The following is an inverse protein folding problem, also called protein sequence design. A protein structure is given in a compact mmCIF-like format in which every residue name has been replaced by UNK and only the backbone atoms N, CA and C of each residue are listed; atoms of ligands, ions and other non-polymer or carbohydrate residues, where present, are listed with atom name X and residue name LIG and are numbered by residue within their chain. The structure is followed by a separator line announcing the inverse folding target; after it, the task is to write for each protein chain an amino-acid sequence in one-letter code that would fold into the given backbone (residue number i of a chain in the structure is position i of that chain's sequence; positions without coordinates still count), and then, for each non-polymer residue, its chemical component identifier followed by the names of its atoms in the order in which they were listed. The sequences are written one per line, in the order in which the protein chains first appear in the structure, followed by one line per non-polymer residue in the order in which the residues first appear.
data_IF_081169348088
#
_entry.id   IF_081169348088
#
_cell.length_a   1.000
_cell.length_b   1.000
_cell.length_c   1.000
_cell.angle_alpha   90.00
_cell.angle_beta   90.00
_cell.angle_gamma   90.00
#
_symmetry.space_group_name_H-M   'P 1'
#
loop_
_entity.id
_entity.type
_entity.pdbx_description
1 polymer ?
#
# COMPACT_ATOMS: atom_id res chain seq x y z
N UNK A 1 17.63 -84.75 -37.51
CA UNK A 1 19.06 -84.76 -36.76
C UNK A 1 18.89 -83.45 -35.75
N UNK A 2 19.18 -83.14 -34.27
CA UNK A 2 18.63 -82.55 -33.39
C UNK A 2 19.44 -81.30 -33.08
N UNK A 3 19.26 -80.22 -32.98
CA UNK A 3 19.71 -79.39 -32.14
C UNK A 3 18.92 -78.48 -31.02
N UNK A 4 19.63 -78.06 -29.88
CA UNK A 4 19.25 -77.93 -28.39
C UNK A 4 19.41 -76.29 -28.55
N UNK A 5 18.07 -76.27 -28.30
CA UNK A 5 17.61 -74.56 -28.13
C UNK A 5 18.10 -74.31 -26.37
N UNK A 6 19.54 -73.68 -26.71
CA UNK A 6 19.25 -72.73 -25.37
C UNK A 6 18.88 -71.71 -24.81
N UNK A 7 17.93 -71.83 -23.46
CA UNK A 7 17.32 -70.77 -22.74
C UNK A 7 18.05 -69.98 -22.12
N UNK A 8 18.09 -68.60 -22.40
CA UNK A 8 18.86 -67.68 -21.52
C UNK A 8 17.67 -67.47 -20.27
N UNK A 9 17.99 -67.73 -19.40
CA UNK A 9 16.86 -66.84 -18.39
C UNK A 9 17.91 -65.86 -17.60
N UNK A 10 17.40 -64.22 -17.75
CA UNK A 10 18.02 -63.46 -17.18
C UNK A 10 16.85 -63.10 -16.05
N UNK A 11 18.00 -63.35 -15.02
CA UNK A 11 17.94 -63.24 -13.33
C UNK A 11 17.80 -61.66 -13.40
N UNK A 12 17.10 -60.54 -13.44
CA UNK A 12 16.83 -59.35 -12.60
C UNK A 12 16.61 -58.99 -11.19
N UNK A 13 17.97 -58.54 -10.52
CA UNK A 13 17.43 -58.78 -9.68
C UNK A 13 17.02 -57.28 -9.10
N UNK A 14 15.68 -57.15 -8.72
CA UNK A 14 15.62 -56.00 -8.25
C UNK A 14 16.12 -55.46 -6.63
N UNK A 15 16.95 -54.84 -6.44
CA UNK A 15 17.48 -54.13 -5.59
C UNK A 15 16.27 -53.34 -4.70
N UNK A 16 15.78 -53.69 -3.88
CA UNK A 16 14.56 -53.04 -2.56
C UNK A 16 15.55 -52.17 -1.96
N UNK A 17 15.88 -51.07 -2.22
CA UNK A 17 16.71 -49.83 -1.49
C UNK A 17 15.73 -49.80 -0.61
N UNK A 18 15.84 -49.98 1.02
CA UNK A 18 15.31 -49.48 2.33
C UNK A 18 16.12 -47.74 2.10
N UNK A 19 15.25 -46.82 1.62
CA UNK A 19 15.60 -45.44 1.76
C UNK A 19 15.14 -45.08 3.06
N UNK A 20 16.18 -44.57 4.28
CA UNK A 20 15.90 -43.96 4.60
C UNK A 20 15.16 -42.61 4.57
N UNK A 21 13.95 -42.85 5.40
CA UNK A 21 12.66 -41.72 5.78
C UNK A 21 13.76 -40.96 6.72
N UNK A 22 14.35 -40.12 6.20
CA UNK A 22 14.50 -38.97 7.56
C UNK A 22 13.74 -38.46 8.13
N UNK A 23 13.47 -38.81 9.46
CA UNK A 23 11.97 -38.00 10.07
C UNK A 23 12.80 -36.86 10.22
N UNK A 24 11.66 -35.95 9.34
CA UNK A 24 12.09 -34.29 9.50
C UNK A 24 11.36 -33.45 10.64
N UNK A 25 12.13 -33.29 11.49
CA UNK A 25 12.40 -32.44 12.80
C UNK A 25 11.03 -31.47 11.96
N UNK A 26 9.97 -31.45 12.90
CA UNK A 26 9.06 -30.39 12.69
C UNK A 26 9.16 -29.17 12.55
N UNK A 27 9.31 -28.57 11.41
CA UNK A 27 10.18 -26.98 10.86
C UNK A 27 8.82 -25.74 11.84
N UNK A 28 10.06 -25.40 13.00
CA UNK A 28 8.63 -24.12 14.16
C UNK A 28 8.41 -23.38 12.87
N UNK A 29 6.97 -22.91 13.36
CA UNK A 29 6.09 -21.77 12.30
C UNK A 29 6.12 -21.06 13.90
N UNK A 30 5.98 -19.55 13.27
CA UNK A 30 6.00 -18.77 14.13
C UNK A 30 4.68 -17.69 13.78
N UNK A 31 3.69 -17.35 14.66
CA UNK A 31 2.08 -16.74 13.91
C UNK A 31 2.99 -15.28 14.10
N UNK A 32 2.07 -14.54 12.67
CA UNK A 32 2.87 -12.92 12.51
C UNK A 32 1.30 -12.77 12.03
N UNK A 33 1.22 -11.48 12.28
CA UNK A 33 0.10 -10.26 11.85
C UNK A 33 0.69 -9.24 11.47
N UNK A 34 0.36 -8.81 9.86
CA UNK A 34 1.32 -7.70 9.03
C UNK A 34 0.05 -6.93 8.74
N UNK A 35 0.20 -5.67 9.38
CA UNK A 35 -1.00 -4.57 9.14
C UNK A 35 -0.44 -3.94 8.07
N UNK A 36 -1.57 -3.45 6.95
CA UNK A 36 -0.59 -2.04 5.82
C UNK A 36 -1.56 -1.51 5.66
N UNK A 37 -1.76 -0.34 4.69
CA UNK A 37 -2.58 0.07 4.39
C UNK A 37 -2.74 -0.17 2.84
N UNK A 38 -3.99 -0.67 2.48
CA UNK A 38 -4.30 -1.17 0.94
C UNK A 38 -4.20 0.54 -0.16
N UNK A 39 -4.92 1.24 0.18
CA UNK A 39 -5.23 2.53 -0.60
C UNK A 39 -5.75 3.55 -0.24
N UNK A 40 -5.89 4.72 0.06
CA UNK A 40 -6.13 6.03 0.06
C UNK A 40 -7.57 5.80 -0.66
N UNK A 41 -8.77 5.58 0.56
CA UNK A 41 -9.88 5.35 -0.22
C UNK A 41 -10.53 7.24 -0.62
N UNK A 42 -10.60 6.90 -2.22
CA UNK A 42 -10.21 8.32 -2.66
C UNK A 42 -11.25 9.68 -2.40
N UNK A 43 -11.54 10.26 -1.20
CA UNK A 43 -12.19 11.33 -1.35
C UNK A 43 -11.96 12.59 -2.38
N UNK A 44 -12.32 12.80 -3.57
CA UNK A 44 -12.14 13.76 -4.43
C UNK A 44 -12.65 15.16 -3.74
N UNK A 45 -13.19 15.26 -2.41
CA UNK A 45 -13.31 16.63 -1.90
C UNK A 45 -11.73 16.51 -0.85
N UNK A 46 -10.89 15.77 -0.52
CA UNK A 46 -9.93 15.98 0.32
C UNK A 46 -8.68 15.93 -0.62
N UNK A 47 -7.89 16.95 0.08
CA UNK A 47 -6.72 17.12 -0.52
C UNK A 47 -5.24 16.29 0.11
N UNK A 48 -6.02 15.74 1.39
CA UNK A 48 -4.93 14.44 2.09
C UNK A 48 -6.18 13.86 2.92
N UNK A 49 -5.83 12.49 2.55
CA UNK A 49 -6.67 11.51 2.93
C UNK A 49 -6.29 10.85 4.35
N UNK A 50 -6.72 10.50 5.12
CA UNK A 50 -6.22 9.99 6.24
C UNK A 50 -5.27 8.92 6.34
N UNK A 51 -4.19 9.27 7.25
CA UNK A 51 -3.15 8.01 7.41
C UNK A 51 -2.92 7.81 8.63
N UNK A 52 -2.41 6.45 8.84
CA UNK A 52 -1.65 6.10 10.18
C UNK A 52 -0.84 6.78 10.44
N UNK A 53 -0.17 6.83 11.56
CA UNK A 53 1.13 7.66 12.31
C UNK A 53 1.91 6.38 11.90
N UNK A 54 3.69 7.26 11.67
CA UNK A 54 4.40 5.97 12.06
C UNK A 54 4.41 4.80 13.35
N UNK A 55 4.65 3.40 12.98
CA UNK A 55 4.68 2.61 14.24
C UNK A 55 3.76 1.43 13.66
N UNK A 56 2.22 1.89 13.03
CA UNK A 56 1.44 1.47 12.55
C UNK A 56 1.03 -0.56 12.53
N UNK A 57 2.02 -0.80 11.70
CA UNK A 57 2.35 -2.31 11.77
C UNK A 57 2.26 -2.51 13.21
N UNK A 58 2.78 -2.22 14.27
CA UNK A 58 2.82 -2.80 15.96
C UNK A 58 1.35 -2.61 16.00
N UNK A 59 0.26 -1.96 15.62
CA UNK A 59 -0.88 -1.77 16.54
C UNK A 59 -1.65 -3.47 16.71
N UNK A 60 -0.94 -4.28 15.44
CA UNK A 60 -1.87 -5.34 15.40
C UNK A 60 -0.88 -6.76 15.96
N UNK A 61 -1.01 -7.67 17.15
CA UNK A 61 -0.05 -8.82 17.52
C UNK A 61 -0.11 -9.74 17.46
N UNK A 62 0.75 -11.02 17.30
CA UNK A 62 0.16 -11.96 17.35
C UNK A 62 -0.98 -12.37 18.62
N UNK A 63 -0.58 -12.51 19.72
CA UNK A 63 -1.24 -12.34 20.99
C UNK A 63 -2.83 -11.87 21.49
N UNK A 64 -2.87 -11.00 20.22
CA UNK A 64 -4.37 -10.05 20.06
C UNK A 64 -5.19 -10.91 19.29
N UNK A 65 -4.99 -12.00 19.12
CA UNK A 65 -5.54 -13.46 18.20
C UNK A 65 -5.88 -14.47 18.68
N UNK A 66 -6.55 -15.29 19.05
CA UNK A 66 -6.67 -16.91 19.32
C UNK A 66 -6.05 -17.63 18.54
N UNK A 67 -5.58 -18.49 18.84
CA UNK A 67 -4.76 -19.49 17.94
C UNK A 67 -5.10 -19.84 16.42
N UNK A 68 -5.98 -20.73 16.85
CA UNK A 68 -6.55 -20.91 15.39
C UNK A 68 -7.08 -19.86 14.70
N UNK A 69 -6.85 -18.37 14.81
CA UNK A 69 -6.64 -17.64 13.42
C UNK A 69 -5.74 -17.64 12.84
N UNK A 70 -4.57 -18.36 12.86
CA UNK A 70 -3.25 -18.65 12.02
C UNK A 70 -3.16 -20.22 11.87
N UNK A 71 -3.85 -20.56 10.51
CA UNK A 71 -3.33 -21.90 9.53
C UNK A 71 -2.17 -21.97 9.26
N UNK A 72 -1.47 -23.35 9.55
CA UNK A 72 -0.35 -23.87 8.77
C UNK A 72 -0.58 -24.03 7.46
N UNK A 73 -1.42 -24.05 6.91
CA UNK A 73 -1.73 -24.19 5.68
C UNK A 73 -1.96 -23.34 4.81
N UNK A 74 -2.64 -21.75 5.17
CA UNK A 74 -2.64 -21.06 4.21
C UNK A 74 -3.10 -19.45 5.12
N UNK A 75 -2.18 -18.41 4.29
CA UNK A 75 -2.23 -17.04 4.57
C UNK A 75 -3.60 -16.48 4.54
N UNK A 76 -4.24 -15.52 5.52
CA UNK A 76 -5.29 -15.21 5.45
C UNK A 76 -5.08 -13.70 5.34
N UNK A 77 -5.95 -12.99 4.24
CA UNK A 77 -6.33 -11.51 4.78
C UNK A 77 -7.57 -11.19 4.99
N UNK A 78 -7.56 -10.37 5.50
CA UNK A 78 -8.42 -9.52 6.30
C UNK A 78 -8.63 -8.12 5.78
N UNK A 79 -9.75 -7.52 4.92
CA UNK A 79 -9.69 -6.19 4.51
C UNK A 79 -10.97 -5.44 5.53
N UNK A 80 -10.05 -4.27 5.87
CA UNK A 80 -11.10 -3.68 6.87
C UNK A 80 -10.86 -2.14 6.18
N UNK A 81 -12.25 -1.43 6.41
CA UNK A 81 -12.77 -0.47 5.91
C UNK A 81 -13.11 0.74 7.59
N UNK A 82 -12.26 1.75 7.72
CA UNK A 82 -11.56 2.55 8.79
C UNK A 82 -11.95 4.05 8.52
N UNK A 83 -12.80 4.24 9.75
CA UNK A 83 -13.28 5.93 9.44
C UNK A 83 -12.75 6.89 10.67
N UNK A 84 -12.05 7.85 10.25
CA UNK A 84 -11.22 8.71 11.30
C UNK A 84 -11.69 9.53 11.72
N UNK A 85 -12.08 10.43 12.35
CA UNK A 85 -12.60 11.43 13.11
C UNK A 85 -11.39 12.63 12.65
N UNK A 86 -12.11 14.27 12.59
CA UNK A 86 -11.21 14.93 12.48
C UNK A 86 -10.17 15.06 13.11
N UNK A 87 -9.92 14.63 14.63
CA UNK A 87 -9.05 14.61 15.77
C UNK A 87 -8.29 13.67 15.53
N UNK A 88 -8.16 12.93 14.96
CA UNK A 88 -7.50 11.39 13.84
C UNK A 88 -7.57 10.17 14.90
N UNK A 89 -8.73 10.04 15.75
CA UNK A 89 -9.60 8.66 16.40
C UNK A 89 -10.20 8.37 15.48
N UNK A 90 -10.05 6.51 15.58
CA UNK A 90 -10.84 5.77 14.49
C UNK A 90 -12.67 5.89 15.62
N UNK A 91 -13.26 6.32 14.67
CA UNK A 91 -14.63 6.20 14.67
C UNK A 91 -15.59 5.75 14.40
N UNK A 92 -15.29 4.26 13.09
CA UNK A 92 -15.57 3.08 13.33
C UNK A 92 -14.36 2.19 12.33
N UNK A 93 -14.69 1.22 12.30
CA UNK A 93 -13.80 -0.20 11.97
C UNK A 93 -14.68 -1.57 11.70
N UNK A 94 -14.92 -0.97 10.05
CA UNK A 94 -15.53 -2.74 9.64
C UNK A 94 -14.56 -3.19 8.68
N UNK A 95 -14.79 -4.94 9.04
CA UNK A 95 -14.20 -6.05 8.17
C UNK A 95 -14.94 -5.71 6.88
N UNK A 96 -14.61 -5.74 5.51
CA UNK A 96 -15.15 -5.75 4.19
C UNK A 96 -15.74 -7.13 4.41
N UNK A 97 -14.91 -8.47 4.93
CA UNK A 97 -15.83 -9.24 4.85
C UNK A 97 -15.76 -9.90 6.12
N UNK A 98 -16.57 -9.89 6.64
CA UNK A 98 -17.31 -10.21 8.17
C UNK A 98 -17.12 -11.79 8.79
N UNK A 99 -17.19 -12.75 7.35
CA UNK A 99 -17.37 -13.82 7.62
C UNK A 99 -15.61 -14.72 7.89
N UNK A 100 -15.34 -13.79 7.87
CA UNK A 100 -13.43 -14.23 8.16
C UNK A 100 -12.77 -14.01 9.04
N UNK A 101 -12.66 -15.13 10.07
CA UNK A 101 -12.24 -14.91 11.41
C UNK A 101 -11.17 -13.78 12.08
N UNK A 102 -11.00 -13.53 12.81
CA UNK A 102 -10.19 -12.11 13.34
C UNK A 102 -10.73 -10.93 13.12
N UNK A 103 -11.37 -10.64 11.83
CA UNK A 103 -11.32 -8.99 11.33
C UNK A 103 -12.29 -8.28 12.53
N UNK A 104 -13.45 -9.22 13.08
CA UNK A 104 -13.82 -8.16 14.55
C UNK A 104 -12.61 -8.19 15.34
N UNK A 105 -11.91 -8.84 15.87
CA UNK A 105 -11.13 -8.64 16.68
C UNK A 105 -10.23 -7.44 16.14
N UNK A 106 -9.16 -7.80 15.10
CA UNK A 106 -9.17 -6.43 14.55
C UNK A 106 -9.28 -4.87 14.80
N UNK A 107 -10.26 -5.21 14.25
CA UNK A 107 -11.56 -3.79 14.17
C UNK A 107 -11.01 -3.12 15.74
N UNK A 108 -11.64 -4.09 17.07
CA UNK A 108 -11.61 -3.46 18.28
C UNK A 108 -10.54 -3.36 18.63
N UNK A 109 -9.33 -3.79 18.20
CA UNK A 109 -7.85 -3.37 18.43
C UNK A 109 -7.21 -1.95 18.07
N UNK A 110 -7.38 -2.10 16.25
CA UNK A 110 -7.57 -0.74 15.86
C UNK A 110 -8.42 0.49 16.47
N UNK A 111 -9.72 0.51 16.91
CA UNK A 111 -10.21 1.19 17.78
C UNK A 111 -9.91 1.78 19.01
N UNK A 112 -8.79 0.86 19.52
CA UNK A 112 -8.32 0.98 20.71
C UNK A 112 -6.94 1.87 20.55
N UNK A 113 -5.99 1.76 19.96
CA UNK A 113 -5.09 1.67 19.82
C UNK A 113 -4.22 2.44 18.65
N UNK A 114 -5.55 1.97 17.22
CA UNK A 114 -5.11 3.65 16.04
C UNK A 114 -5.26 4.68 16.35
N UNK A 115 -4.21 4.72 15.76
CA UNK A 115 -4.02 6.73 16.01
C UNK A 115 -3.37 7.05 14.42
N UNK A 116 -4.40 8.25 14.04
CA UNK A 116 -4.20 8.66 12.33
C UNK A 116 -4.27 10.07 12.41
N UNK A 117 -3.10 10.65 11.76
CA UNK A 117 -3.01 11.79 10.84
C UNK A 117 -4.75 11.85 10.27
N UNK A 118 -5.27 13.22 10.72
CA UNK A 118 -6.55 13.26 9.65
C UNK A 118 -7.08 13.64 8.65
N UNK A 119 -7.77 13.38 7.71
CA UNK A 119 -8.11 14.20 6.10
C UNK A 119 -8.51 15.72 6.61
N UNK A 120 -7.41 16.05 5.04
CA UNK A 120 -7.84 17.59 5.40
C UNK A 120 -8.52 17.97 4.46
N UNK A 121 -9.25 19.05 4.10
CA UNK A 121 -9.94 19.30 2.72
C UNK A 121 -8.92 20.77 2.16
N UNK A 122 -9.30 21.06 0.88
CA UNK A 122 -9.19 22.16 -0.03
C UNK A 122 -8.65 23.57 1.51
N UNK A 123 -9.66 23.97 2.04
CA UNK A 123 -9.24 24.78 2.89
C UNK A 123 -8.05 25.09 4.25
N UNK A 124 -7.53 23.32 4.34
CA UNK A 124 -7.06 22.71 5.44
C UNK A 124 -7.43 22.74 6.23
N UNK A 125 -9.03 22.43 6.57
CA UNK A 125 -9.42 21.97 7.78
C UNK A 125 -9.43 20.77 8.22
N UNK A 126 -9.07 19.82 9.22
CA UNK A 126 -9.60 18.53 9.59
C UNK A 126 -10.69 18.01 9.39
N UNK A 127 -10.52 17.25 8.49
CA UNK A 127 -12.16 16.31 7.92
C UNK A 127 -11.73 14.91 8.59
N UNK A 128 -13.39 14.26 8.52
CA UNK A 128 -13.40 12.78 8.91
C UNK A 128 -13.07 12.43 7.70
N UNK A 129 -12.52 11.38 7.75
CA UNK A 129 -11.80 9.97 6.61
C UNK A 129 -12.06 8.85 6.63
N UNK A 130 -12.00 8.27 5.42
CA UNK A 130 -12.13 7.00 5.43
C UNK A 130 -10.59 6.22 4.80
N UNK A 131 -10.43 5.13 5.28
CA UNK A 131 -9.38 4.33 4.86
C UNK A 131 -9.58 3.00 4.71
N UNK A 132 -9.12 2.57 4.02
CA UNK A 132 -8.59 0.89 3.32
C UNK A 132 -7.61 0.15 4.01
N UNK A 133 -7.68 -0.75 5.56
CA UNK A 133 -6.43 -1.27 5.65
C UNK A 133 -6.25 -2.81 5.41
N UNK A 134 -5.67 -3.90 5.53
CA UNK A 134 -5.59 -5.20 5.18
C UNK A 134 -4.41 -5.56 6.78
N UNK A 135 -5.21 -6.82 6.93
CA UNK A 135 -4.26 -7.38 8.00
C UNK A 135 -4.22 -8.79 7.25
N UNK A 136 -2.89 -9.31 7.06
CA UNK A 136 -2.30 -10.52 6.95
C UNK A 136 -2.29 -11.59 7.93
N UNK A 137 -2.73 -13.13 8.23
CA UNK A 137 -2.40 -13.96 9.60
C UNK A 137 -1.59 -15.12 8.62
N UNK A 138 -0.14 -15.60 9.31
CA UNK A 138 -0.03 -16.48 8.73
C UNK A 138 0.83 -17.03 9.47
N UNK A 139 1.54 -18.62 9.73
CA UNK A 139 2.74 -19.06 10.06
C UNK A 139 4.02 -18.90 9.40
N UNK A 140 5.20 -18.20 9.78
CA UNK A 140 5.70 -17.87 8.80
C UNK A 140 7.08 -18.84 9.96
N UNK A 141 7.85 -19.36 9.05
CA UNK A 141 9.45 -19.95 9.46
C UNK A 141 10.34 -18.55 9.94
N UNK A 142 10.68 -18.55 10.66
CA UNK A 142 12.08 -17.49 11.43
C UNK A 142 12.76 -17.62 10.36
N UNK A 143 13.95 -16.72 9.77
CA UNK A 143 14.23 -17.17 9.17
C UNK A 143 14.46 -16.61 7.39
N UNK A 144 13.55 -17.44 7.18
CA UNK A 144 13.16 -17.14 5.64
C UNK A 144 12.80 -16.02 5.12
N UNK A 145 13.96 -15.13 4.46
CA UNK A 145 13.62 -14.00 3.91
C UNK A 145 12.34 -13.80 3.05
N UNK A 146 11.31 -12.55 3.48
CA UNK A 146 9.68 -12.64 2.45
C UNK A 146 10.53 -12.15 0.85
N UNK A 147 9.90 -13.39 0.08
CA UNK A 147 10.35 -13.11 -1.19
C UNK A 147 9.71 -11.74 -1.79
N UNK A 148 11.01 -11.26 -2.39
CA UNK A 148 10.55 -9.98 -2.63
C UNK A 148 9.31 -9.90 -4.04
N UNK A 149 8.40 -9.01 -3.99
CA UNK A 149 7.14 -8.75 -4.78
C UNK A 149 7.66 -8.76 -6.14
N UNK A 150 7.15 -9.35 -7.12
CA UNK A 150 7.52 -9.28 -8.44
C UNK A 150 7.74 -8.06 -8.83
N UNK A 151 8.27 -7.06 -9.50
CA UNK A 151 8.79 -6.03 -9.82
C UNK A 151 7.41 -5.60 -10.96
N UNK A 152 6.70 -4.35 -10.46
CA UNK A 152 5.36 -4.19 -10.97
C UNK A 152 5.42 -3.92 -12.86
N UNK A 153 4.43 -4.77 -13.16
CA UNK A 153 4.89 -4.64 -14.94
C UNK A 153 4.84 -3.27 -15.05
N UNK A 154 5.78 -2.68 -16.07
CA UNK A 154 5.74 -1.75 -16.60
C UNK A 154 4.67 -1.31 -17.03
N UNK A 155 4.34 0.08 -16.37
CA UNK A 155 3.00 0.72 -16.80
C UNK A 155 2.96 1.21 -18.12
N UNK A 156 1.82 0.47 -18.68
CA UNK A 156 2.03 0.96 -20.54
C UNK A 156 1.45 1.98 -20.87
N UNK A 157 1.40 3.27 -19.98
CA UNK A 157 0.59 4.73 -20.03
C UNK A 157 2.71 5.48 -21.33
N UNK A 158 1.84 5.35 -22.44
CA UNK A 158 2.50 5.83 -23.48
C UNK A 158 2.23 7.17 -23.71
N UNK A 159 1.27 8.08 -23.06
CA UNK A 159 1.15 9.66 -23.16
C UNK A 159 2.90 10.24 -22.37
N UNK A 160 2.74 11.30 -23.11
CA UNK A 160 3.92 12.12 -22.29
C UNK A 160 3.53 12.66 -20.90
N UNK A 161 4.54 13.24 -20.38
CA UNK A 161 4.03 14.12 -19.03
C UNK A 161 3.85 15.19 -19.39
N UNK A 162 2.47 15.80 -18.34
CA UNK A 162 2.45 17.26 -18.17
C UNK A 162 3.18 18.21 -17.85
N UNK A 163 3.84 19.10 -18.70
CA UNK A 163 4.83 20.16 -18.22
C UNK A 163 4.45 21.58 -17.88
N UNK A 164 4.66 21.73 -16.20
CA UNK A 164 4.53 23.35 -15.90
C UNK A 164 4.94 24.28 -16.75
N UNK A 165 4.26 25.49 -16.92
CA UNK A 165 4.47 26.29 -17.67
C UNK A 165 5.42 27.44 -16.54
N UNK A 166 4.95 27.52 -15.60
CA UNK A 166 5.67 28.49 -14.24
C UNK A 166 6.22 27.38 -13.37
N UNK A 167 7.62 27.16 -13.67
CA UNK A 167 8.92 26.26 -12.73
C UNK A 167 8.60 26.90 -11.70
N UNK A 168 8.51 28.50 -11.06
CA UNK A 168 8.69 29.17 -9.85
C UNK A 168 7.40 28.63 -8.98
N UNK A 169 6.57 27.78 -9.19
CA UNK A 169 5.51 27.23 -8.82
C UNK A 169 5.75 26.13 -7.70
N UNK A 170 6.94 25.39 -8.21
CA UNK A 170 8.04 24.05 -7.65
C UNK A 170 8.51 24.82 -6.55
N UNK A 171 8.86 26.16 -6.40
CA UNK A 171 9.61 26.48 -5.35
C UNK A 171 9.14 27.52 -4.10
N UNK A 172 9.14 26.88 -2.80
CA UNK A 172 8.43 27.79 -1.76
C UNK A 172 9.51 28.22 -1.12
N UNK A 173 8.36 29.49 -0.96
CA UNK A 173 9.70 29.95 0.44
C UNK A 173 9.31 29.51 2.00
N UNK A 174 10.64 29.47 2.42
CA UNK A 174 10.86 29.23 3.77
C UNK A 174 9.83 29.69 4.58
N UNK A 175 8.75 28.81 5.56
CA UNK A 175 8.24 29.26 6.67
C UNK A 175 7.68 28.39 7.33
N UNK A 176 8.60 28.21 8.86
CA UNK A 176 8.80 27.30 9.46
C UNK A 176 7.39 26.91 10.20
N UNK A 177 6.21 28.04 9.76
CA UNK A 177 4.99 27.41 10.91
C UNK A 177 4.27 26.67 9.60
N UNK A 178 4.78 26.65 8.39
CA UNK A 178 4.05 25.56 7.23
C UNK A 178 4.95 24.84 7.09
N UNK A 179 5.98 24.72 6.57
CA UNK A 179 7.03 23.67 6.08
C UNK A 179 7.80 23.19 6.97
N UNK A 180 7.30 21.76 7.44
CA UNK A 180 8.81 21.36 8.35
C UNK A 180 9.50 20.15 7.34
N UNK A 181 9.12 19.89 6.10
CA UNK A 181 9.50 19.23 5.15
C UNK A 181 10.46 19.82 4.14
N UNK A 182 11.19 19.64 3.68
CA UNK A 182 12.01 20.02 2.50
C UNK A 182 11.70 19.98 1.01
N UNK A 183 10.82 18.83 1.22
CA UNK A 183 10.27 18.28 -0.17
C UNK A 183 9.11 17.97 -0.25
N UNK A 184 8.03 18.16 0.40
CA UNK A 184 6.73 17.89 -0.31
C UNK A 184 6.07 17.58 -1.54
N UNK A 185 5.29 16.91 -2.09
CA UNK A 185 4.94 16.58 -2.63
C UNK A 185 3.48 15.97 -3.29
N UNK A 186 2.90 16.69 -4.64
CA UNK A 186 1.56 16.27 -4.96
C UNK A 186 1.23 15.90 -5.75
N UNK A 187 0.22 14.64 -6.05
CA UNK A 187 -0.63 14.26 -7.09
C UNK A 187 -1.24 15.28 -7.47
N UNK A 188 -1.78 15.58 -9.42
CA UNK A 188 -2.34 16.44 -9.75
C UNK A 188 -3.43 15.69 -10.97
N UNK A 189 -4.57 15.90 -10.84
CA UNK A 189 -5.32 15.60 -12.12
C UNK A 189 -5.45 16.81 -13.02
N UNK A 190 -4.53 16.82 -13.92
CA UNK A 190 -4.75 17.75 -15.05
C UNK A 190 -5.73 17.51 -15.97
N UNK A 191 -6.74 18.57 -16.66
CA UNK A 191 -7.19 18.29 -17.94
C UNK A 191 -6.30 18.20 -19.10
N UNK A 192 -7.46 18.30 -20.00
CA UNK A 192 -6.43 18.44 -21.74
C UNK A 192 -6.34 19.69 -22.00
N UNK A 193 -6.94 20.78 -21.19
CA UNK A 193 -6.58 21.87 -21.47
C UNK A 193 -5.59 22.52 -20.56
N UNK A 194 -4.69 21.86 -19.54
CA UNK A 194 -3.74 22.16 -19.07
C UNK A 194 -4.33 22.38 -17.64
N UNK A 195 -5.41 22.76 -16.76
CA UNK A 195 -5.98 23.12 -15.72
C UNK A 195 -5.75 21.88 -14.86
N UNK A 196 -5.52 22.35 -13.83
CA UNK A 196 -5.69 21.48 -12.46
C UNK A 196 -6.89 21.08 -12.16
N UNK A 197 -7.45 20.12 -12.00
CA UNK A 197 -8.79 19.70 -11.79
C UNK A 197 -9.23 18.93 -10.39
N UNK A 198 -7.98 18.31 -9.80
CA UNK A 198 -7.26 17.81 -8.29
C UNK A 198 -6.52 18.34 -8.67
N UNK A 199 -6.21 18.49 -6.68
CA UNK A 199 -4.68 18.21 -5.79
C UNK A 199 -4.85 17.54 -4.81
N UNK A 200 -3.76 17.05 -4.45
CA UNK A 200 -4.02 15.71 -3.57
C UNK A 200 -2.21 15.96 -2.77
N UNK A 201 -2.00 15.71 -1.60
CA UNK A 201 -0.99 15.67 -0.86
C UNK A 201 -0.59 14.34 -0.75
N UNK A 202 0.88 14.15 -1.40
CA UNK A 202 1.02 12.76 -1.45
C UNK A 202 2.32 12.36 -0.24
N UNK A 203 2.95 13.49 -0.59
CA UNK A 203 4.34 14.21 0.78
C UNK A 203 3.73 15.19 1.39
N UNK A 204 3.68 15.34 2.54
CA UNK A 204 2.90 16.22 3.68
C UNK A 204 4.40 17.26 3.73
N UNK A 205 3.89 18.26 4.19
CA UNK A 205 4.68 19.65 4.48
C UNK A 205 4.72 19.56 5.87
N UNK A 206 4.78 18.70 6.98
CA UNK A 206 4.48 18.49 8.00
C UNK A 206 3.72 19.40 8.87
N UNK A 207 2.85 20.11 7.81
CA UNK A 207 1.43 21.15 8.77
C UNK A 207 0.22 20.65 7.74
N UNK A 208 -0.94 20.83 8.79
CA UNK A 208 -2.13 21.68 7.71
C UNK A 208 -1.64 22.86 6.76
N UNK A 209 -1.40 23.55 7.57
CA UNK A 209 -1.51 24.70 6.58
C UNK A 209 -0.56 24.97 5.39
N UNK A 210 0.75 24.19 5.51
CA UNK A 210 1.31 23.79 4.49
C UNK A 210 0.86 22.63 3.23
N UNK A 211 -0.20 22.04 3.98
CA UNK A 211 -0.52 20.88 2.67
C UNK A 211 -1.85 21.56 1.83
N UNK A 212 -2.58 22.76 2.56
CA UNK A 212 -3.29 23.62 2.01
C UNK A 212 -2.35 24.94 0.98
N UNK A 213 -2.38 25.29 1.22
CA UNK A 213 -1.22 26.59 1.03
C UNK A 213 -0.30 25.90 -0.64
N UNK A 214 -0.05 24.51 -0.40
CA UNK A 214 0.72 23.95 -1.63
C UNK A 214 -0.41 23.38 -2.37
N UNK A 215 -1.79 22.95 -2.18
CA UNK A 215 -2.84 22.46 -3.09
C UNK A 215 -2.97 23.74 -3.44
N UNK A 216 -3.24 24.74 -2.57
CA UNK A 216 -4.15 26.05 -3.28
C UNK A 216 -3.19 27.05 -4.23
N UNK A 217 -1.88 26.82 -3.94
CA UNK A 217 -1.18 27.45 -5.45
C UNK A 217 -0.81 26.43 -6.50
N UNK A 218 -0.52 25.02 -6.24
CA UNK A 218 -0.75 24.13 -7.50
C UNK A 218 -2.03 24.25 -8.49
N UNK A 219 -3.19 24.16 -7.60
CA UNK A 219 -4.34 24.71 -8.27
C UNK A 219 -4.83 26.05 -9.26
N UNK A 220 -4.03 26.70 -9.19
CA UNK A 220 -4.05 27.90 -9.99
C UNK A 220 -2.72 27.55 -11.05
N UNK A 221 -1.93 26.66 -10.92
CA UNK A 221 -1.02 26.45 -11.83
C UNK A 221 -1.40 25.95 -13.10
N UNK A 222 -0.50 26.17 -14.80
CA UNK A 222 -1.00 25.98 -16.03
C UNK A 222 0.20 24.97 -16.12
N UNK A 223 -0.44 23.98 -16.92
CA UNK A 223 0.31 23.11 -17.64
C UNK A 223 0.38 22.86 -19.36
N UNK A 224 1.32 22.15 -19.82
CA UNK A 224 1.36 21.83 -20.94
C UNK A 224 0.37 20.49 -21.53
N UNK A 225 -0.69 20.06 -21.66
CA UNK A 225 -1.38 18.68 -21.09
C UNK A 225 -0.30 17.64 -21.53
N UNK A 226 -0.35 16.55 -21.02
CA UNK A 226 -0.11 15.24 -21.76
C UNK A 226 -0.52 15.30 -23.16
N UNK A 227 0.58 14.07 -23.69
CA UNK A 227 -0.08 14.12 -25.10
C UNK A 227 -0.33 12.59 -25.67
N UNK A 228 -0.82 12.08 -26.16
CA UNK A 228 -1.33 10.73 -26.34
C UNK A 228 0.12 10.25 -27.83
N UNK A 229 0.27 8.98 -27.84
CA UNK A 229 0.96 8.54 -29.48
C UNK A 229 0.98 9.39 -30.72
N UNK A 230 -0.34 9.94 -30.54
CA UNK A 230 -0.46 10.21 -31.60
C UNK A 230 -0.50 11.86 -31.92
N UNK A 231 -0.38 12.46 -30.46
CA UNK A 231 0.37 14.11 -30.02
C UNK A 231 -1.01 14.68 -30.16
N UNK A 232 -1.90 13.73 -29.54
CA UNK A 232 -3.34 15.08 -29.74
C UNK A 232 -3.09 15.36 -27.66
N UNK A 233 -3.76 16.34 -27.40
CA UNK A 233 -3.77 16.93 -25.87
C UNK A 233 -4.54 15.59 -25.12
N UNK A 234 -4.19 14.97 -24.25
CA UNK A 234 -5.00 13.82 -23.29
C UNK A 234 -5.25 14.83 -21.55
N UNK A 235 -6.35 14.34 -20.96
CA UNK A 235 -6.02 14.16 -19.29
C UNK A 235 -4.79 13.60 -18.70
N UNK A 236 -4.37 13.93 -17.86
CA UNK A 236 -3.21 13.39 -17.22
C UNK A 236 -4.02 13.07 -15.69
N UNK A 237 -4.21 12.09 -15.22
CA UNK A 237 -4.51 11.86 -13.48
C UNK A 237 -3.32 10.97 -12.91
N UNK A 238 -3.05 11.46 -11.73
CA UNK A 238 -2.07 11.04 -10.85
C UNK A 238 -0.92 11.68 -11.34
N UNK A 239 -0.22 12.86 -11.64
CA UNK A 239 0.85 13.54 -12.23
C UNK A 239 1.11 13.71 -10.96
N UNK A 240 2.45 13.28 -10.53
CA UNK A 240 3.22 13.69 -9.84
C UNK A 240 4.24 14.58 -9.47
N UNK A 241 3.61 15.92 -8.68
CA UNK A 241 5.60 16.76 -8.95
C UNK A 241 5.83 16.85 -7.40
N UNK A 242 7.30 17.02 -7.52
CA UNK A 242 8.04 17.26 -6.05
C UNK A 242 7.81 18.89 -6.03
N UNK A 243 8.04 19.56 -4.75
CA UNK A 243 8.00 21.05 -4.35
C UNK A 243 9.35 21.18 -3.47
N UNK A 244 10.42 22.35 -3.87
CA UNK A 244 11.45 22.51 -2.64
C UNK A 244 10.75 23.35 -2.10
N UNK A 245 10.97 23.80 -0.79
CA UNK A 245 10.96 24.61 0.46
C UNK A 245 12.57 24.85 0.53
N UNK A 246 12.80 25.81 0.48
CA UNK A 246 13.62 27.35 0.68
C UNK A 246 14.51 26.86 1.75
N UNK A 247 15.75 26.91 1.58
CA UNK A 247 16.80 26.95 2.82
C UNK A 247 16.45 28.33 4.02
#
# INVERSE_FOLDING_TARGET
MSHPIARLAALTLLALGAGAVSAQEPEVRVPVVTLFTISDLDDPAMIRAAKPVEGYETWLTPADFPADAFDPTRTWYVPLSIKVAADGSVSDCIPIDPVRQGGARACEVIRERGRFVHALDAEGRPQSGSRAMGAVFELRQPGKPVLASPAPPPMGYQNTKPVIRDAALLQLAADPQKFIETAPGVWLDINAKGRVTRCRIRISTGTDAGDAEVCKRMTKAKFDPARDPQGNKVPAVGAYFALKVAA
#
